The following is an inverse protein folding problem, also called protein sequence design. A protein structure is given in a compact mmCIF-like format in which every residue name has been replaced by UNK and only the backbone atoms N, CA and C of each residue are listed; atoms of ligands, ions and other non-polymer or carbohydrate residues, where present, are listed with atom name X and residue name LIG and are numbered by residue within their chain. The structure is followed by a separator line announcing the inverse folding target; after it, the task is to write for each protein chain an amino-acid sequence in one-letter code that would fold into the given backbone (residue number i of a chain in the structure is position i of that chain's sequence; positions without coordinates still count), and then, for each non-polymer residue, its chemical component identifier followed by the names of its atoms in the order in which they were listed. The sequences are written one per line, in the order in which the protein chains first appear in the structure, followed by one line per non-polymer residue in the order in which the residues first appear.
data_IF_674962611183
#
_entry.id   IF_674962611183
#
_cell.length_a   1.000
_cell.length_b   1.000
_cell.length_c   1.000
_cell.angle_alpha   90.00
_cell.angle_beta   90.00
_cell.angle_gamma   90.00
#
_symmetry.space_group_name_H-M   'P 1'
#
loop_
_entity.id
_entity.type
_entity.pdbx_description
1 polymer ?
#
# COMPACT_ATOMS: atom_id res chain seq x y z
N UNK A 1 42.94 -10.63 -89.30
CA UNK A 1 42.66 -9.54 -89.81
C UNK A 1 42.22 -8.02 -89.55
N UNK A 2 43.25 -7.07 -89.80
CA UNK A 2 42.76 -5.93 -90.56
C UNK A 2 41.96 -4.95 -89.97
N UNK A 3 42.61 -3.57 -89.08
CA UNK A 3 43.53 -2.88 -89.13
C UNK A 3 42.43 -1.37 -89.28
N UNK A 4 43.36 -0.36 -89.02
CA UNK A 4 43.37 0.99 -88.79
C UNK A 4 42.57 1.99 -88.05
N UNK A 5 42.35 2.80 -87.29
CA UNK A 5 43.35 4.05 -87.59
C UNK A 5 43.15 5.07 -86.73
N UNK A 6 43.78 5.79 -86.06
CA UNK A 6 44.80 6.97 -86.16
C UNK A 6 43.99 8.65 -86.16
N UNK A 7 43.88 9.02 -85.84
CA UNK A 7 44.12 10.15 -85.91
C UNK A 7 43.14 11.18 -85.09
N UNK A 8 43.56 11.93 -84.19
CA UNK A 8 43.72 13.79 -84.00
C UNK A 8 42.67 14.32 -84.06
N UNK A 9 42.66 15.18 -82.74
CA UNK A 9 43.03 16.54 -82.54
C UNK A 9 42.88 17.26 -81.25
N UNK A 10 43.80 17.52 -80.22
CA UNK A 10 43.82 18.64 -79.75
C UNK A 10 43.10 20.00 -79.80
N UNK A 11 42.79 20.24 -78.22
CA UNK A 11 42.52 21.83 -78.36
C UNK A 11 41.14 22.13 -77.50
N UNK A 12 40.86 21.79 -76.42
CA UNK A 12 40.88 23.47 -75.59
C UNK A 12 40.51 23.13 -73.89
N UNK A 13 41.33 24.07 -73.15
CA UNK A 13 41.47 24.35 -72.03
C UNK A 13 40.32 24.65 -71.79
N UNK A 14 40.17 24.66 -70.40
CA UNK A 14 39.03 25.54 -69.83
C UNK A 14 37.58 25.07 -68.91
N UNK A 15 37.78 25.18 -67.77
CA UNK A 15 36.61 25.40 -67.02
C UNK A 15 36.11 23.71 -66.77
N UNK A 16 36.61 23.50 -65.82
CA UNK A 16 36.32 22.17 -64.87
C UNK A 16 36.85 22.91 -63.30
N UNK A 17 36.33 23.78 -62.64
CA UNK A 17 36.82 24.55 -61.14
C UNK A 17 35.55 25.32 -61.40
N UNK A 18 34.26 23.88 -60.89
CA UNK A 18 33.60 25.15 -59.99
C UNK A 18 32.02 23.32 -60.42
N UNK A 19 32.31 22.55 -59.48
CA UNK A 19 31.15 21.64 -58.75
C UNK A 19 31.54 21.00 -57.37
N UNK A 20 32.49 21.53 -56.69
CA UNK A 20 33.01 20.31 -55.84
C UNK A 20 31.87 20.95 -54.15
N UNK A 21 31.09 21.63 -54.15
CA UNK A 21 30.94 22.72 -53.17
C UNK A 21 29.53 21.92 -52.73
N UNK A 22 28.99 21.43 -53.74
CA UNK A 22 27.42 21.10 -53.83
C UNK A 22 26.85 19.61 -53.08
N UNK A 23 27.97 18.56 -52.56
CA UNK A 23 28.13 17.78 -51.81
C UNK A 23 27.45 17.15 -50.22
N UNK A 24 28.01 18.89 -49.70
CA UNK A 24 27.81 18.40 -48.13
C UNK A 24 26.68 19.30 -47.41
N UNK A 25 26.24 19.02 -47.65
CA UNK A 25 24.78 20.03 -47.31
C UNK A 25 23.55 18.86 -47.32
N UNK A 26 23.56 17.53 -47.39
CA UNK A 26 22.45 16.72 -47.22
C UNK A 26 22.90 15.67 -46.19
N UNK A 27 23.00 15.85 -44.61
CA UNK A 27 22.87 14.85 -44.25
C UNK A 27 22.60 15.44 -42.47
N UNK A 28 21.45 16.60 -42.10
CA UNK A 28 21.46 17.27 -40.84
C UNK A 28 20.11 16.43 -41.20
N UNK A 29 19.90 14.89 -40.45
CA UNK A 29 18.32 14.57 -40.76
C UNK A 29 18.15 15.19 -39.23
N UNK A 30 17.53 16.26 -39.83
CA UNK A 30 16.55 17.05 -38.72
C UNK A 30 15.47 15.62 -38.13
N UNK A 31 15.94 15.11 -36.79
CA UNK A 31 15.06 14.24 -35.92
C UNK A 31 14.00 15.21 -35.82
N UNK A 32 12.95 15.07 -35.72
CA UNK A 32 11.46 15.29 -35.77
C UNK A 32 11.76 15.10 -34.33
N UNK A 33 11.29 16.54 -33.23
CA UNK A 33 11.50 16.22 -32.07
C UNK A 33 9.99 14.84 -31.69
N UNK A 34 10.32 14.23 -30.67
CA UNK A 34 8.97 13.47 -30.48
C UNK A 34 8.29 14.36 -29.23
N UNK A 35 7.75 15.33 -29.39
CA UNK A 35 7.17 16.13 -28.69
C UNK A 35 5.52 15.52 -28.84
N UNK A 36 5.35 14.53 -28.06
CA UNK A 36 4.41 13.77 -28.28
C UNK A 36 3.88 14.77 -26.65
N UNK A 37 3.39 15.99 -27.21
CA UNK A 37 2.48 16.93 -26.13
C UNK A 37 1.40 15.84 -25.37
N UNK A 38 1.20 15.02 -24.44
CA UNK A 38 0.32 14.33 -23.85
C UNK A 38 -0.10 15.67 -23.55
N UNK A 39 -1.71 16.03 -24.27
CA UNK A 39 -2.24 17.25 -23.65
C UNK A 39 -3.41 16.38 -22.83
N UNK A 40 -3.50 16.68 -21.11
CA UNK A 40 -3.72 16.14 -20.22
C UNK A 40 -5.32 17.34 -20.07
N UNK A 41 -6.36 16.51 -20.82
CA UNK A 41 -7.60 17.06 -21.52
C UNK A 41 -8.54 17.13 -20.26
N UNK A 42 -8.60 16.15 -19.26
CA UNK A 42 -9.97 15.64 -18.36
C UNK A 42 -9.00 15.42 -16.86
N UNK A 43 -9.02 16.11 -16.19
CA UNK A 43 -8.40 16.07 -14.58
C UNK A 43 -9.75 16.08 -13.95
N UNK A 44 -9.27 14.83 -12.92
CA UNK A 44 -10.34 14.64 -11.73
C UNK A 44 -9.42 14.98 -10.33
N UNK A 45 -10.12 15.50 -9.09
CA UNK A 45 -9.78 15.71 -7.86
C UNK A 45 -9.75 14.73 -7.01
N UNK A 46 -9.69 13.86 -5.91
CA UNK A 46 -10.48 12.88 -4.95
C UNK A 46 -9.54 13.40 -3.82
N UNK A 47 -10.17 13.91 -2.67
CA UNK A 47 -10.37 14.20 -1.11
C UNK A 47 -9.79 12.52 -0.59
N UNK A 48 -8.76 11.86 -1.02
CA UNK A 48 -8.39 10.45 -0.49
C UNK A 48 -8.59 10.44 0.92
N UNK A 49 -7.75 11.39 1.63
CA UNK A 49 -7.76 11.31 3.23
C UNK A 49 -9.17 11.68 4.06
N UNK A 50 -10.42 12.80 3.13
CA UNK A 50 -11.52 12.91 3.45
C UNK A 50 -12.02 11.80 3.27
N UNK A 51 -11.81 10.84 2.31
CA UNK A 51 -12.75 9.85 1.85
C UNK A 51 -12.69 8.80 2.92
N UNK A 52 -11.49 8.34 3.41
CA UNK A 52 -11.11 7.31 4.32
C UNK A 52 -11.52 7.83 5.52
N UNK A 53 -11.46 9.04 5.58
CA UNK A 53 -11.83 9.53 7.05
C UNK A 53 -13.26 9.19 7.33
N UNK A 54 -14.21 9.68 6.36
CA UNK A 54 -15.64 9.95 6.15
C UNK A 54 -16.22 8.01 5.79
N UNK A 55 -15.14 7.44 5.72
CA UNK A 55 -15.59 5.71 5.21
C UNK A 55 -16.25 5.34 6.18
N UNK A 56 -17.21 4.70 6.46
CA UNK A 56 -18.56 3.60 6.94
C UNK A 56 -17.39 2.93 7.70
N UNK A 57 -16.91 2.16 6.51
CA UNK A 57 -15.63 0.80 6.79
C UNK A 57 -14.91 0.97 8.45
N UNK A 58 -14.31 2.68 8.17
CA UNK A 58 -13.27 2.86 9.56
C UNK A 58 -14.35 2.73 10.76
N UNK A 59 -15.31 3.26 10.95
CA UNK A 59 -16.26 3.57 12.07
C UNK A 59 -15.94 1.70 12.42
N UNK A 60 -17.22 1.35 11.70
CA UNK A 60 -16.86 -0.90 11.97
C UNK A 60 -15.63 -1.28 12.11
N UNK A 61 -14.47 -0.83 11.69
CA UNK A 61 -13.33 -0.97 12.11
C UNK A 61 -12.58 -1.13 13.53
N UNK A 62 -12.72 -0.31 13.77
CA UNK A 62 -12.93 0.65 15.45
C UNK A 62 -13.83 -0.07 16.10
N UNK A 63 -15.18 0.02 16.20
CA UNK A 63 -16.40 -0.58 16.95
C UNK A 63 -15.75 -2.64 17.01
N UNK A 64 -15.22 -3.35 15.77
CA UNK A 64 -14.88 -4.66 16.23
C UNK A 64 -13.90 -4.72 16.80
N UNK A 65 -12.56 -3.72 16.83
CA UNK A 65 -11.55 -3.89 17.63
C UNK A 65 -11.72 -3.81 18.96
N UNK A 66 -12.47 -2.92 19.19
CA UNK A 66 -12.63 -2.68 20.27
C UNK A 66 -13.86 -3.34 21.29
N UNK A 67 -14.50 -3.44 20.80
CA UNK A 67 -15.17 -4.98 20.95
C UNK A 67 -14.47 -6.38 21.10
N UNK A 68 -13.43 -6.66 20.65
CA UNK A 68 -12.55 -7.73 21.03
C UNK A 68 -11.06 -7.24 21.86
N UNK A 69 -11.11 -5.90 22.18
CA UNK A 69 -10.27 -5.44 23.00
C UNK A 69 -10.71 -6.09 24.27
N UNK A 70 -12.06 -5.78 24.49
CA UNK A 70 -13.04 -5.56 25.73
C UNK A 70 -13.32 -7.21 25.84
N UNK A 71 -13.38 -8.10 25.26
CA UNK A 71 -13.59 -9.83 25.44
C UNK A 71 -11.86 -9.77 25.67
N UNK A 72 -10.87 -9.88 25.37
CA UNK A 72 -9.13 -10.07 25.52
C UNK A 72 -9.50 -9.24 27.08
N UNK A 73 -9.64 -8.06 27.59
CA UNK A 73 -9.58 -7.92 29.03
C UNK A 73 -10.42 -8.59 29.65
N UNK A 74 -11.66 -9.21 29.37
CA UNK A 74 -12.46 -9.78 30.49
C UNK A 74 -12.12 -11.75 30.73
N UNK A 75 -11.12 -11.70 29.41
CA UNK A 75 -9.97 -13.24 29.06
C UNK A 75 -8.95 -12.98 30.51
N UNK A 76 -8.21 -12.06 30.05
CA UNK A 76 -7.16 -11.42 31.19
C UNK A 76 -7.46 -11.51 32.77
N UNK A 77 -8.69 -10.87 33.37
CA UNK A 77 -9.17 -10.00 34.34
C UNK A 77 -9.27 -11.89 34.99
N UNK A 78 -10.15 -12.69 34.19
CA UNK A 78 -10.24 -14.61 34.85
C UNK A 78 -9.41 -14.83 34.99
N UNK A 79 -8.13 -14.62 34.14
CA UNK A 79 -6.45 -15.62 34.37
C UNK A 79 -6.11 -14.77 35.51
N UNK A 80 -5.90 -13.50 35.78
CA UNK A 80 -5.38 -12.79 36.68
C UNK A 80 -6.48 -13.27 38.32
N UNK A 81 -7.32 -13.30 38.14
CA UNK A 81 -8.18 -13.82 39.32
C UNK A 81 -7.88 -15.44 40.01
N UNK A 82 -7.68 -16.18 38.78
CA UNK A 82 -7.43 -17.45 38.68
C UNK A 82 -5.96 -17.27 39.76
N UNK A 83 -4.90 -16.65 39.01
CA UNK A 83 -3.10 -16.58 39.32
C UNK A 83 -3.36 -16.19 41.01
N UNK A 84 -4.02 -14.97 41.19
CA UNK A 84 -4.10 -14.49 42.23
C UNK A 84 -4.75 -15.59 43.70
N UNK A 85 -5.49 -16.26 43.10
CA UNK A 85 -5.92 -17.37 44.07
C UNK A 85 -5.04 -18.56 44.60
N UNK A 86 -4.20 -18.94 42.80
CA UNK A 86 -3.16 -19.94 43.32
C UNK A 86 -2.03 -19.11 44.25
N UNK A 87 -1.54 -17.74 44.04
CA UNK A 87 -0.76 -17.69 45.03
C UNK A 87 -1.23 -17.59 46.62
N UNK A 88 -2.30 -17.13 46.89
CA UNK A 88 -2.66 -17.47 48.29
C UNK A 88 -2.84 -18.80 48.68
N UNK A 89 -3.29 -19.73 47.81
CA UNK A 89 -3.14 -20.75 47.78
C UNK A 89 -1.69 -21.74 48.45
N UNK A 90 -0.42 -21.45 47.43
CA UNK A 90 0.40 -21.61 47.67
C UNK A 90 1.38 -20.68 48.81
N UNK A 91 1.25 -19.81 49.30
CA UNK A 91 1.23 -19.09 50.38
C UNK A 91 0.99 -19.88 51.41
N UNK A 92 -0.55 -20.57 51.50
CA UNK A 92 -0.90 -21.06 52.72
C UNK A 92 -0.53 -22.88 52.82
N UNK A 93 0.03 -23.06 51.88
CA UNK A 93 0.44 -24.78 51.69
C UNK A 93 2.09 -24.71 51.91
N UNK A 94 2.56 -23.73 52.41
CA UNK A 94 4.44 -23.46 52.25
C UNK A 94 4.33 -24.43 53.32
N UNK A 95 4.04 -24.28 54.84
CA UNK A 95 4.22 -24.96 56.07
C UNK A 95 3.77 -26.81 55.26
N UNK A 96 2.81 -26.99 54.49
CA UNK A 96 1.96 -28.75 54.59
C UNK A 96 2.72 -29.00 53.35
N UNK A 97 3.56 -28.70 52.53
CA UNK A 97 4.02 -29.23 51.40
C UNK A 97 5.66 -29.15 51.84
N UNK A 98 6.33 -31.01 51.34
CA UNK A 98 7.50 -30.71 51.07
C UNK A 98 8.33 -29.80 50.43
N UNK A 99 9.52 -29.08 50.51
CA UNK A 99 10.27 -28.14 49.97
C UNK A 99 10.62 -28.82 48.52
N UNK A 100 10.40 -29.32 47.76
CA UNK A 100 10.45 -30.31 46.91
C UNK A 100 9.29 -29.63 45.61
N UNK A 101 8.03 -30.57 46.69
CA UNK A 101 6.60 -29.83 45.57
C UNK A 101 6.49 -28.91 45.83
N UNK A 102 6.67 -27.72 46.90
CA UNK A 102 6.51 -26.39 47.37
C UNK A 102 7.22 -25.79 45.48
N UNK A 103 8.67 -25.97 45.48
CA UNK A 103 9.52 -25.23 44.66
C UNK A 103 8.92 -25.94 43.12
N UNK A 104 8.33 -26.70 43.25
CA UNK A 104 7.25 -27.35 42.07
C UNK A 104 6.48 -26.23 41.62
N UNK A 105 5.68 -26.32 42.63
CA UNK A 105 4.75 -25.33 42.23
C UNK A 105 4.42 -24.05 41.87
N UNK A 106 5.89 -23.77 42.74
CA UNK A 106 6.50 -22.16 42.25
C UNK A 106 6.78 -22.04 41.24
N UNK A 107 7.42 -23.11 40.68
CA UNK A 107 7.75 -22.74 39.17
C UNK A 107 6.78 -22.98 38.01
N UNK A 108 6.29 -24.03 38.54
CA UNK A 108 4.64 -23.91 37.46
C UNK A 108 3.68 -22.50 37.67
N UNK A 109 3.85 -21.79 38.67
CA UNK A 109 2.89 -20.59 38.83
C UNK A 109 3.70 -19.68 38.22
N UNK A 110 5.28 -19.92 38.41
CA UNK A 110 6.23 -18.47 37.40
C UNK A 110 5.87 -18.80 36.20
N UNK A 111 5.98 -20.26 35.00
CA UNK A 111 5.33 -19.87 34.31
C UNK A 111 4.52 -19.57 33.65
N UNK A 112 3.26 -20.09 34.69
CA UNK A 112 1.93 -19.04 34.46
C UNK A 112 1.89 -17.84 34.00
N UNK A 113 2.68 -17.21 35.36
CA UNK A 113 2.19 -15.21 34.92
C UNK A 113 3.32 -15.19 33.90
N UNK A 114 4.64 -15.72 33.12
CA UNK A 114 5.38 -15.54 32.40
C UNK A 114 4.19 -15.59 30.61
N UNK A 115 3.59 -16.37 30.81
CA UNK A 115 2.73 -16.99 29.74
C UNK A 115 1.67 -16.14 30.01
N UNK A 116 0.50 -15.79 30.69
CA UNK A 116 -0.03 -14.92 30.90
C UNK A 116 0.34 -13.28 30.23
N UNK A 117 1.71 -12.73 30.69
CA UNK A 117 2.55 -11.55 29.85
C UNK A 117 2.58 -11.47 28.54
N UNK A 118 2.97 -12.73 28.09
CA UNK A 118 3.33 -13.26 26.78
C UNK A 118 1.83 -12.83 26.19
N UNK A 119 0.68 -13.41 26.23
CA UNK A 119 -0.48 -13.72 25.30
C UNK A 119 -1.07 -12.42 25.61
N UNK A 120 -0.84 -11.55 26.38
CA UNK A 120 -1.38 -9.87 26.65
C UNK A 120 -0.63 -9.45 25.50
N UNK A 121 0.94 -9.83 25.22
CA UNK A 121 1.44 -8.70 23.96
C UNK A 121 1.11 -9.50 23.21
N UNK A 122 0.71 -10.71 22.79
CA UNK A 122 0.25 -11.22 21.47
C UNK A 122 -1.00 -10.92 20.84
N UNK A 123 -2.06 -10.38 22.08
CA UNK A 123 -2.95 -10.12 21.40
C UNK A 123 -3.29 -8.55 21.24
N UNK A 124 -2.48 -8.15 22.10
CA UNK A 124 -2.22 -6.64 21.82
C UNK A 124 -1.59 -6.42 20.46
N UNK A 125 -0.53 -7.14 19.52
CA UNK A 125 -0.26 -6.79 18.35
C UNK A 125 -1.24 -7.50 17.25
N UNK A 126 -1.98 -8.42 17.76
CA UNK A 126 -2.96 -8.91 16.87
C UNK A 126 -3.93 -7.66 16.37
N UNK A 127 -4.26 -7.30 17.40
CA UNK A 127 -5.50 -5.93 17.29
C UNK A 127 -4.99 -4.68 16.45
N UNK A 128 -3.20 -4.74 16.51
CA UNK A 128 -2.61 -3.52 16.19
C UNK A 128 -2.31 -4.11 14.45
N UNK A 129 -2.00 -5.05 14.18
CA UNK A 129 -1.71 -5.57 12.92
C UNK A 129 -3.37 -5.49 12.11
N UNK A 130 -3.98 -6.42 12.90
CA UNK A 130 -5.69 -6.21 12.28
C UNK A 130 -6.36 -4.67 11.67
N UNK A 131 -5.79 -3.31 12.68
CA UNK A 131 -5.97 -2.53 12.41
C UNK A 131 -5.63 -1.89 11.08
N UNK A 132 -3.99 -2.18 10.95
CA UNK A 132 -3.25 -1.38 10.32
C UNK A 132 -3.54 -2.49 8.61
N UNK A 133 -3.81 -3.52 8.57
CA UNK A 133 -4.40 -4.24 7.92
C UNK A 133 -5.60 -3.52 7.35
N UNK A 134 -6.62 -3.56 8.12
CA UNK A 134 -8.13 -3.26 7.53
C UNK A 134 -7.59 -1.75 6.77
N UNK A 135 -6.97 -1.00 7.95
CA UNK A 135 -6.93 0.18 6.63
C UNK A 135 -6.12 0.43 5.63
N UNK A 136 -5.06 -0.44 5.67
CA UNK A 136 -4.78 -0.97 4.23
C UNK A 136 -5.43 -1.27 3.14
N UNK A 137 -6.28 -2.01 3.12
CA UNK A 137 -7.51 -2.95 2.81
C UNK A 137 -8.33 -1.80 2.45
N UNK A 138 -9.12 -1.26 2.91
CA UNK A 138 -10.00 0.04 2.94
C UNK A 138 -9.49 1.34 1.75
N UNK A 139 -8.15 1.28 1.68
CA UNK A 139 -7.11 2.45 0.81
C UNK A 139 -6.65 1.98 -0.50
N UNK A 140 -6.94 0.51 -0.28
CA UNK A 140 -6.47 0.03 -1.60
C UNK A 140 -7.91 -0.46 -2.61
N UNK A 141 -8.94 -0.48 -1.96
CA UNK A 141 -10.13 -0.65 -2.23
C UNK A 141 -10.57 1.12 -3.26
N UNK A 142 -10.48 2.03 -1.55
CA UNK A 142 -10.89 3.24 -2.58
C UNK A 142 -9.92 3.72 -3.37
N UNK A 143 -8.98 3.60 -3.89
CA UNK A 143 -7.76 3.67 -5.20
C UNK A 143 -8.31 2.78 -6.33
N UNK A 144 -8.68 1.90 -6.12
CA UNK A 144 -9.64 0.71 -7.16
C UNK A 144 -10.93 1.80 -7.94
N UNK A 145 -11.55 2.18 -6.22
CA UNK A 145 -12.72 2.79 -7.28
C UNK A 145 -12.36 4.02 -8.00
N UNK A 146 -11.26 4.84 -7.43
CA UNK A 146 -10.61 6.02 -7.92
C UNK A 146 -10.47 5.64 -9.58
N UNK A 147 -10.25 4.47 -9.58
CA UNK A 147 -9.22 4.36 -11.17
C UNK A 147 -10.81 3.75 -11.84
N UNK A 148 -11.75 3.12 -11.64
CA UNK A 148 -12.81 2.97 -11.77
C UNK A 148 -13.62 4.09 -12.69
N UNK A 149 -13.93 4.48 -11.77
CA UNK A 149 -14.74 6.54 -11.73
C UNK A 149 -13.71 7.30 -12.84
N UNK A 150 -12.09 6.97 -12.77
CA UNK A 150 -11.19 7.43 -13.69
C UNK A 150 -11.64 7.30 -14.77
N UNK A 151 -11.79 5.59 -15.16
CA UNK A 151 -11.96 4.97 -16.64
C UNK A 151 -13.82 5.50 -16.85
N UNK A 152 -14.08 5.51 -16.44
CA UNK A 152 -15.75 5.48 -16.66
C UNK A 152 -15.82 6.93 -17.43
N UNK A 153 -15.14 8.19 -16.51
CA UNK A 153 -15.26 9.57 -16.90
C UNK A 153 -14.34 10.42 -17.83
N UNK A 154 -13.53 8.85 -18.28
CA UNK A 154 -12.30 9.44 -19.43
C UNK A 154 -11.50 10.07 -18.89
N UNK A 155 -10.98 10.18 -17.58
CA UNK A 155 -9.86 11.18 -16.88
C UNK A 155 -8.50 11.16 -17.72
N UNK A 156 -7.73 11.73 -17.36
CA UNK A 156 -6.58 11.39 -18.25
C UNK A 156 -5.28 11.42 -16.47
N UNK A 157 -5.87 11.96 -15.53
CA UNK A 157 -5.11 12.28 -14.81
C UNK A 157 -6.51 12.55 -13.61
N UNK A 158 -5.83 12.09 -12.04
CA UNK A 158 -6.71 11.69 -10.74
C UNK A 158 -5.62 12.88 -9.68
N UNK A 159 -5.80 13.85 -9.09
CA UNK A 159 -4.90 14.82 -8.23
C UNK A 159 -5.79 14.40 -7.33
N UNK A 160 -4.72 14.27 -6.04
CA UNK A 160 -5.08 14.63 -4.38
C UNK A 160 -5.75 15.77 -4.46
N UNK A 161 -6.67 16.27 -3.88
CA UNK A 161 -7.00 17.40 -3.18
C UNK A 161 -5.84 18.00 -2.56
N UNK A 162 -4.75 17.97 -1.75
CA UNK A 162 -3.67 18.37 -1.10
C UNK A 162 -2.67 18.64 -2.21
N UNK A 163 -2.74 18.04 -3.19
CA UNK A 163 -1.98 18.98 -4.30
C UNK A 163 -2.35 20.09 -5.10
N UNK A 164 -3.80 20.27 -4.82
CA UNK A 164 -4.41 21.61 -5.33
C UNK A 164 -4.42 22.70 -4.36
N UNK A 165 -4.02 23.83 -4.79
CA UNK A 165 -4.54 24.98 -4.61
C UNK A 165 -5.82 25.37 -4.05
N UNK A 166 -7.03 25.29 -5.61
CA UNK A 166 -7.89 25.85 -5.72
C UNK A 166 -8.82 24.66 -6.96
N UNK A 167 -9.75 24.37 -7.20
CA UNK A 167 -10.22 23.64 -8.15
C UNK A 167 -11.98 23.72 -8.46
N UNK A 168 -12.14 23.67 -9.71
CA UNK A 168 -13.90 23.87 -9.74
C UNK A 168 -14.65 22.41 -8.95
N UNK A 169 -15.92 22.70 -8.40
CA UNK A 169 -16.69 21.79 -7.73
C UNK A 169 -16.95 20.67 -8.81
N UNK A 170 -16.73 20.52 -9.91
CA UNK A 170 -17.23 19.82 -10.82
C UNK A 170 -16.00 18.68 -10.95
N UNK A 171 -14.91 19.18 -10.91
CA UNK A 171 -14.03 18.09 -11.18
C UNK A 171 -13.95 17.36 -9.84
N UNK A 172 -14.54 17.21 -8.71
CA UNK A 172 -14.17 16.65 -7.22
C UNK A 172 -14.87 15.12 -7.36
N UNK A 173 -14.25 14.48 -7.49
CA UNK A 173 -15.03 13.05 -7.49
C UNK A 173 -15.01 12.33 -5.90
N UNK A 174 -14.57 12.85 -5.00
CA UNK A 174 -14.92 12.24 -3.93
C UNK A 174 -16.08 11.45 -3.28
N UNK A 175 -17.01 12.06 -3.66
CA UNK A 175 -18.76 11.84 -2.74
C UNK A 175 -19.25 10.54 -3.71
N UNK A 176 -18.04 10.68 -4.76
CA UNK A 176 -19.44 9.28 -5.71
C UNK A 176 -17.93 7.93 -5.05
N UNK A 177 -16.69 8.58 -5.05
CA UNK A 177 -15.83 7.37 -4.61
C UNK A 177 -16.58 6.85 -3.27
N UNK A 178 -16.38 7.75 -2.07
CA UNK A 178 -17.53 7.15 -0.86
C UNK A 178 -18.29 6.44 -0.98
N UNK A 179 -19.41 7.03 -1.97
CA UNK A 179 -20.58 6.36 -1.98
C UNK A 179 -20.32 4.82 -1.96
N UNK A 180 -19.47 4.23 -3.31
CA UNK A 180 -19.13 3.22 -3.66
C UNK A 180 -18.44 2.05 -2.71
N UNK A 181 -17.58 2.91 -1.92
CA UNK A 181 -16.78 2.39 -1.10
C UNK A 181 -17.63 1.87 0.21
N UNK A 182 -18.41 2.90 0.89
CA UNK A 182 -19.55 2.52 1.55
C UNK A 182 -19.77 1.15 1.15
N UNK A 183 -20.80 1.09 -0.48
CA UNK A 183 -21.60 -0.07 -0.63
C UNK A 183 -20.19 -0.95 -0.73
N UNK A 184 -18.90 -1.42 -1.06
CA UNK A 184 -18.77 -2.20 -1.01
C UNK A 184 -17.58 -2.45 -0.49
N UNK A 185 -17.39 -1.70 0.82
CA UNK A 185 -16.89 -2.51 2.34
C UNK A 185 -18.26 -2.82 3.45
N UNK A 186 -19.52 -2.67 2.78
CA UNK A 186 -20.92 -2.91 3.94
C UNK A 186 -20.52 -4.07 4.55
N UNK A 187 -20.22 -5.35 3.60
CA UNK A 187 -19.99 -6.70 4.10
C UNK A 187 -18.57 -7.01 4.55
N UNK A 188 -17.65 -5.93 4.34
CA UNK A 188 -16.17 -6.84 4.79
C UNK A 188 -15.70 -7.11 6.21
N UNK A 189 -15.15 -8.61 5.78
CA UNK A 189 -14.94 -9.04 7.40
C UNK A 189 -13.61 -8.50 7.98
N UNK A 190 -13.38 -7.99 9.09
CA UNK A 190 -11.86 -8.10 9.81
C UNK A 190 -11.75 -9.30 10.59
N UNK A 191 -10.54 -9.64 10.22
CA UNK A 191 -9.78 -11.02 10.49
C UNK A 191 -8.27 -10.97 11.87
N UNK A 192 -8.54 -11.06 12.69
CA UNK A 192 -8.35 -10.68 13.82
C UNK A 192 -7.15 -12.16 14.23
N UNK A 193 -5.58 -12.41 13.78
CA UNK A 193 -4.95 -13.55 13.35
C UNK A 193 -4.26 -13.57 15.11
N UNK A 194 -4.50 -13.76 16.30
CA UNK A 194 -3.62 -14.17 17.14
C UNK A 194 -2.37 -15.04 16.69
N UNK A 195 -0.98 -14.88 16.73
CA UNK A 195 0.00 -15.70 16.20
C UNK A 195 0.14 -16.54 17.87
N UNK A 196 -0.32 -17.85 17.30
CA UNK A 196 0.12 -19.00 18.25
C UNK A 196 1.39 -18.99 18.60
N UNK A 197 1.88 -19.64 20.12
CA UNK A 197 3.02 -19.75 20.23
C UNK A 197 4.16 -21.10 19.38
N UNK A 198 5.05 -20.62 18.84
CA UNK A 198 5.65 -21.66 18.21
C UNK A 198 6.29 -22.16 19.14
N UNK A 199 5.66 -23.67 19.42
CA UNK A 199 6.60 -24.87 20.24
C UNK A 199 7.56 -24.91 19.67
N UNK A 200 9.10 -24.55 20.62
CA UNK A 200 10.33 -24.67 20.16
C UNK A 200 10.39 -26.11 21.14
#
# INVERSE_FOLDING_TARGET
MKSYGFTFFLALCGYFVCDIAAVLAQTVSESAPISQTMEVTRIGVADLNGILRAADANARVRELLDAQRQKFQDEFSLVEAELQQTERDLMSKRELLSAEEYDKQIKAFQVRVTQLQQDIQRKRQAIDNAYQKAQSDIRTEALSIITEIAKAKNLDLVLNRDASLIFLPHLNISDGVLIRLNERTKNARIEIQVQEPQSQ
#
